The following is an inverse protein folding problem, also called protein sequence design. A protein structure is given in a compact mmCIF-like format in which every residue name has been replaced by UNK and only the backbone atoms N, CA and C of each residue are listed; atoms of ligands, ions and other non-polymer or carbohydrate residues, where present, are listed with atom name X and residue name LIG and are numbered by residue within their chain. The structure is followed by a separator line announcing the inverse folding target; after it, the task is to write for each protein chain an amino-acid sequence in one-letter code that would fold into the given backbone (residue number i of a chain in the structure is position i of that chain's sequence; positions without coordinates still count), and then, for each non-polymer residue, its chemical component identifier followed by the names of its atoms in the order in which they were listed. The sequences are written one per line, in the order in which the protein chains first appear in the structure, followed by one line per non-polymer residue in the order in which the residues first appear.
data_IF_654645504323
#
_entry.id   IF_654645504323
#
_cell.length_a   1.000
_cell.length_b   1.000
_cell.length_c   1.000
_cell.angle_alpha   90.00
_cell.angle_beta   90.00
_cell.angle_gamma   90.00
#
_symmetry.space_group_name_H-M   'P 1'
#
loop_
_entity.id
_entity.type
_entity.pdbx_description
1 polymer ?
#
# COMPACT_ATOMS: atom_id res chain seq x y z
N UNK A 1 5.73 -17.10 25.20
CA UNK A 1 4.96 -16.49 23.98
C UNK A 1 5.67 -17.18 22.51
N UNK A 2 5.20 -17.89 21.69
CA UNK A 2 5.36 -17.72 20.11
C UNK A 2 5.85 -16.67 19.73
N UNK A 3 7.19 -16.13 19.29
CA UNK A 3 7.51 -14.59 18.30
C UNK A 3 6.40 -15.03 17.21
N UNK A 4 5.41 -14.18 16.92
CA UNK A 4 4.21 -14.14 15.85
C UNK A 4 5.49 -12.71 14.73
N UNK A 5 5.66 -13.48 13.44
CA UNK A 5 6.16 -13.18 12.61
C UNK A 5 5.16 -11.60 11.95
N UNK A 6 5.38 -10.58 11.49
CA UNK A 6 4.45 -10.23 10.84
C UNK A 6 5.36 -10.02 9.02
N UNK A 7 4.42 -10.45 8.65
CA UNK A 7 4.42 -10.54 7.00
C UNK A 7 3.78 -9.45 5.83
N UNK A 8 4.80 -8.90 5.09
CA UNK A 8 3.85 -8.32 3.86
C UNK A 8 4.48 -7.92 2.28
N UNK A 9 3.55 -8.26 1.40
CA UNK A 9 4.11 -7.84 0.38
C UNK A 9 4.49 -6.30 0.30
N UNK A 10 5.49 -5.42 -0.54
CA UNK A 10 6.12 -4.45 -0.94
C UNK A 10 5.61 -3.25 -1.36
N UNK A 11 4.07 -3.96 -1.36
CA UNK A 11 3.02 -3.22 -1.66
C UNK A 11 2.65 -2.09 -0.36
N UNK A 12 3.28 -2.52 0.66
CA UNK A 12 2.78 -2.09 1.56
C UNK A 12 4.03 -0.77 2.38
N UNK A 13 5.03 -0.33 1.50
CA UNK A 13 5.93 0.61 1.52
C UNK A 13 7.31 0.64 2.35
N UNK A 14 6.95 -0.44 3.48
CA UNK A 14 7.94 -0.82 4.57
C UNK A 14 8.86 -2.12 4.51
N UNK A 15 10.22 -1.89 4.49
CA UNK A 15 11.13 -2.26 4.35
C UNK A 15 11.39 -3.58 6.02
N UNK A 16 11.01 -2.86 7.01
CA UNK A 16 11.68 -2.89 8.54
C UNK A 16 10.37 -2.26 9.19
N UNK A 17 10.11 -2.99 10.31
CA UNK A 17 9.65 -2.64 11.57
C UNK A 17 10.10 -2.64 12.92
N UNK A 18 10.52 -1.43 13.40
CA UNK A 18 11.09 -1.55 14.71
C UNK A 18 10.63 -2.51 15.39
N UNK A 19 11.73 -3.27 16.26
CA UNK A 19 11.49 -3.90 17.35
C UNK A 19 10.34 -5.38 16.77
N UNK A 20 10.58 -5.91 15.90
CA UNK A 20 9.63 -6.62 15.09
C UNK A 20 10.12 -7.18 14.06
N UNK A 21 9.65 -8.75 13.94
CA UNK A 21 10.13 -9.70 13.25
C UNK A 21 9.10 -9.38 11.84
N UNK A 22 10.02 -8.55 11.42
CA UNK A 22 8.72 -8.58 10.06
C UNK A 22 9.62 -8.44 8.47
N UNK A 23 9.11 -9.21 7.87
CA UNK A 23 9.60 -9.62 6.66
C UNK A 23 8.50 -8.89 5.20
N UNK A 24 9.13 -8.07 4.58
CA UNK A 24 8.82 -7.83 3.05
C UNK A 24 9.11 -8.37 2.13
N UNK A 25 7.96 -9.19 1.44
CA UNK A 25 7.80 -10.34 0.17
C UNK A 25 7.64 -9.11 -0.87
N UNK A 26 9.19 -9.30 -2.21
CA UNK A 26 9.11 -8.09 -3.10
C UNK A 26 7.91 -8.43 -4.15
N UNK A 27 7.26 -7.58 -4.46
CA UNK A 27 6.70 -7.85 -6.12
C UNK A 27 7.72 -7.04 -6.68
N UNK A 28 7.84 -7.38 -8.29
CA UNK A 28 8.90 -7.30 -9.17
C UNK A 28 8.06 -5.89 -10.44
N UNK A 29 8.64 -5.40 -10.75
CA UNK A 29 8.47 -4.15 -11.81
C UNK A 29 9.11 -4.75 -13.24
N UNK A 30 8.50 -4.54 -13.84
CA UNK A 30 9.63 -5.14 -15.12
C UNK A 30 9.25 -4.43 -16.70
N UNK A 31 10.02 -4.03 -17.27
CA UNK A 31 10.55 -3.55 -18.80
C UNK A 31 10.35 -4.66 -19.69
N UNK A 32 10.50 -4.76 -20.66
CA UNK A 32 11.08 -5.57 -21.97
C UNK A 32 12.78 -5.44 -21.70
N UNK A 33 13.40 -4.35 -20.99
CA UNK A 33 14.48 -4.86 -21.11
C UNK A 33 14.86 -5.10 -19.54
N UNK A 34 14.29 -4.44 -18.24
CA UNK A 34 14.78 -4.88 -17.34
C UNK A 34 13.89 -5.44 -16.04
N UNK A 35 14.84 -5.47 -15.02
CA UNK A 35 13.64 -6.33 -13.91
C UNK A 35 14.23 -5.43 -12.53
N UNK A 36 12.77 -4.77 -12.03
CA UNK A 36 13.43 -4.08 -10.71
C UNK A 36 12.40 -4.78 -9.51
N UNK A 37 13.63 -5.81 -9.36
CA UNK A 37 12.47 -6.45 -7.98
C UNK A 37 12.41 -5.18 -6.58
N UNK A 38 11.11 -4.93 -6.07
CA UNK A 38 10.68 -4.10 -5.11
C UNK A 38 11.46 -4.72 -3.27
N UNK A 39 12.91 -4.96 -3.49
CA UNK A 39 13.30 -5.12 -2.08
C UNK A 39 14.26 -4.07 -1.47
N UNK A 40 14.78 -4.07 -0.75
CA UNK A 40 15.83 -3.14 -0.31
C UNK A 40 16.83 -2.60 -1.16
N UNK A 41 17.25 -3.37 -1.69
CA UNK A 41 18.52 -2.72 -3.29
C UNK A 41 17.98 -2.25 -3.82
N UNK A 42 16.58 -1.60 -3.96
CA UNK A 42 15.90 -1.33 -5.47
C UNK A 42 15.97 0.00 -4.82
N UNK A 43 16.98 1.16 -6.05
CA UNK A 43 16.85 2.53 -6.55
C UNK A 43 15.13 2.78 -7.43
N UNK A 44 14.66 3.35 -6.27
CA UNK A 44 13.18 3.76 -7.01
C UNK A 44 13.29 5.21 -7.85
N UNK A 45 14.20 5.84 -7.22
CA UNK A 45 14.52 6.74 -7.91
C UNK A 45 15.03 6.81 -9.39
N UNK A 46 16.06 5.54 -9.12
CA UNK A 46 16.57 5.36 -10.92
C UNK A 46 15.27 4.20 -11.49
N UNK A 47 14.87 3.49 -11.03
CA UNK A 47 13.63 2.78 -11.44
C UNK A 47 12.11 3.65 -12.22
N UNK A 48 12.02 5.04 -11.54
CA UNK A 48 10.97 6.04 -11.89
C UNK A 48 11.52 6.69 -13.13
N UNK A 49 12.71 7.36 -13.32
CA UNK A 49 13.46 7.20 -14.34
C UNK A 49 13.45 6.44 -15.56
N UNK A 50 13.99 5.12 -15.67
CA UNK A 50 13.98 4.56 -16.69
C UNK A 50 12.50 3.61 -16.98
N UNK A 51 11.63 4.07 -16.23
CA UNK A 51 10.32 3.93 -16.94
C UNK A 51 9.58 5.01 -17.77
N UNK A 52 10.20 5.93 -16.77
CA UNK A 52 10.19 6.91 -17.74
C UNK A 52 10.11 7.18 -19.07
N UNK A 53 11.49 7.04 -19.55
CA UNK A 53 12.27 7.38 -20.65
C UNK A 53 11.90 5.69 -21.36
N UNK A 54 11.22 4.69 -21.04
CA UNK A 54 10.72 3.41 -21.84
C UNK A 54 9.88 4.14 -22.47
N UNK A 55 9.74 3.47 -23.98
CA UNK A 55 8.38 3.94 -24.69
C UNK A 55 7.75 2.29 -25.26
N UNK A 56 8.26 1.22 -24.04
CA UNK A 56 7.59 -0.09 -24.01
C UNK A 56 6.85 -0.15 -23.22
N UNK A 57 6.06 -1.72 -22.89
CA UNK A 57 5.39 -1.84 -22.12
C UNK A 57 6.17 -2.58 -21.28
N UNK A 58 5.55 -2.53 -19.53
CA UNK A 58 5.75 -2.33 -18.70
C UNK A 58 4.81 -3.07 -17.73
N UNK A 59 4.97 -3.99 -16.75
CA UNK A 59 4.11 -4.89 -16.05
C UNK A 59 4.52 -4.72 -14.20
N UNK A 60 3.85 -5.36 -13.55
CA UNK A 60 4.10 -5.98 -12.36
C UNK A 60 4.15 -7.43 -12.18
N UNK A 61 4.49 -8.15 -11.34
CA UNK A 61 4.56 -9.02 -10.98
C UNK A 61 4.28 -9.55 -9.30
N UNK A 62 2.99 -10.52 -8.87
CA UNK A 62 3.11 -10.84 -7.31
C UNK A 62 4.55 -11.76 -6.94
N UNK A 63 4.84 -11.54 -5.96
CA UNK A 63 5.59 -12.77 -5.39
C UNK A 63 5.19 -14.17 -5.83
N UNK A 64 5.61 -15.02 -6.34
CA UNK A 64 5.69 -16.45 -6.17
C UNK A 64 5.12 -17.28 -4.76
N UNK A 65 4.47 -18.49 -4.70
CA UNK A 65 4.70 -19.10 -3.58
C UNK A 65 6.08 -19.27 -2.45
N UNK A 66 6.81 -19.96 -3.58
CA UNK A 66 8.31 -20.07 -2.48
C UNK A 66 8.73 -18.43 -2.22
N UNK A 67 8.62 -17.57 -2.61
CA UNK A 67 8.65 -16.09 -1.80
C UNK A 67 8.23 -15.85 -0.53
N UNK A 68 6.52 -16.38 -0.21
CA UNK A 68 5.91 -16.40 0.60
C UNK A 68 6.04 -17.67 1.69
N UNK A 69 6.51 -18.54 1.29
CA UNK A 69 7.13 -19.84 1.56
C UNK A 69 8.35 -19.44 2.63
N UNK A 70 9.13 -19.25 2.13
CA UNK A 70 10.57 -18.43 2.62
C UNK A 70 10.10 -17.71 4.07
N UNK A 71 9.11 -15.97 3.82
CA UNK A 71 8.51 -15.41 4.02
C UNK A 71 7.90 -16.00 5.85
N UNK A 72 7.18 -17.32 5.33
CA UNK A 72 6.28 -17.64 6.22
C UNK A 72 7.67 -19.00 7.04
N UNK A 73 8.67 -19.15 6.76
CA UNK A 73 9.67 -20.29 6.97
C UNK A 73 10.37 -19.53 8.18
N UNK A 74 10.88 -20.60 9.03
CA UNK A 74 12.04 -20.44 10.09
C UNK A 74 11.12 -19.12 11.51
N UNK A 75 10.05 -19.58 11.85
CA UNK A 75 9.20 -18.58 13.07
C UNK A 75 7.68 -19.25 13.35
N UNK A 76 7.73 -19.28 14.74
CA UNK A 76 6.49 -19.42 14.96
C UNK A 76 4.89 -19.01 13.96
N UNK A 77 3.83 -18.54 14.68
CA UNK A 77 2.98 -17.92 14.15
C UNK A 77 3.47 -16.39 13.43
N UNK A 78 2.44 -16.95 11.98
CA UNK A 78 2.90 -15.54 11.38
C UNK A 78 1.26 -14.60 10.93
N UNK A 79 1.32 -13.54 10.96
CA UNK A 79 0.22 -12.30 10.56
C UNK A 79 0.98 -11.56 9.04
N UNK A 80 0.29 -12.12 7.76
CA UNK A 80 0.54 -11.79 6.69
C UNK A 80 -0.62 -10.68 5.82
N UNK A 81 -0.34 -9.78 5.50
CA UNK A 81 -0.71 -8.74 4.69
C UNK A 81 -0.43 -8.59 3.29
N UNK A 82 -1.62 -8.40 2.33
CA UNK A 82 -1.20 -8.56 0.87
C UNK A 82 -2.11 -7.34 0.41
N UNK A 83 -1.77 -6.63 -0.54
CA UNK A 83 -2.00 -5.85 -1.40
C UNK A 83 -3.39 -6.04 -2.23
N UNK A 84 -4.56 -5.70 -1.98
CA UNK A 84 -6.10 -6.09 -2.60
C UNK A 84 -5.88 -7.06 -3.35
N UNK A 85 -6.70 -7.99 -3.57
CA UNK A 85 -7.07 -9.11 -3.97
C UNK A 85 -7.59 -8.71 -5.46
N UNK A 86 -8.53 -7.60 -5.41
CA UNK A 86 -9.03 -7.20 -6.58
C UNK A 86 -7.97 -6.59 -7.70
N UNK A 87 -6.25 -6.17 -7.10
CA UNK A 87 -5.94 -5.72 -8.12
C UNK A 87 -4.72 -6.47 -8.47
N UNK A 88 -4.26 -7.65 -7.58
CA UNK A 88 -3.02 -8.26 -8.10
C UNK A 88 -3.39 -9.74 -7.46
N UNK A 89 -2.69 -10.72 -7.63
CA UNK A 89 -2.85 -12.22 -7.66
C UNK A 89 -2.32 -12.42 -6.18
N UNK A 90 -1.64 -11.32 -5.54
CA UNK A 90 -0.46 -11.61 -4.24
C UNK A 90 -1.03 -12.41 -3.18
N UNK A 91 -2.75 -12.00 -3.05
CA UNK A 91 -3.48 -12.80 -1.90
C UNK A 91 -3.42 -14.73 -2.08
N UNK A 92 -3.87 -14.65 -3.29
CA UNK A 92 -4.05 -16.09 -3.82
C UNK A 92 -2.98 -16.39 -3.81
N UNK A 93 -1.43 -16.07 -3.92
CA UNK A 93 -0.55 -16.59 -3.89
C UNK A 93 0.19 -16.64 -2.40
N UNK A 94 -0.32 -16.07 -1.75
CA UNK A 94 0.25 -16.00 0.07
C UNK A 94 -0.77 -17.26 0.47
N UNK A 95 -2.14 -17.86 -0.02
CA UNK A 95 -3.25 -18.68 0.79
C UNK A 95 -2.75 -19.91 0.19
N UNK A 96 -1.96 -20.07 -1.02
CA UNK A 96 -1.12 -21.40 -1.29
C UNK A 96 -0.17 -21.67 -0.41
N UNK A 97 0.74 -20.78 -0.46
CA UNK A 97 2.18 -20.55 0.47
C UNK A 97 1.26 -20.88 2.05
N UNK A 98 0.50 -20.34 2.33
CA UNK A 98 0.26 -20.57 3.84
C UNK A 98 -0.08 -22.44 4.12
N UNK A 99 -1.15 -22.72 3.16
CA UNK A 99 -0.94 -24.08 2.79
C UNK A 99 -0.51 -24.72 2.87
N UNK A 100 0.23 -24.36 2.16
CA UNK A 100 1.88 -25.74 1.88
C UNK A 100 2.44 -25.76 2.93
N UNK A 101 2.73 -24.60 3.68
CA UNK A 101 2.97 -24.53 5.09
C UNK A 101 2.71 -25.50 6.32
N UNK A 102 1.11 -24.84 6.24
CA UNK A 102 0.19 -25.34 7.39
C UNK A 102 0.25 -27.14 7.40
N UNK A 103 0.77 -27.61 6.31
CA UNK A 103 0.44 -28.93 5.60
C UNK A 103 1.69 -29.73 6.06
N UNK A 104 2.78 -29.24 5.60
CA UNK A 104 3.99 -29.58 6.35
C UNK A 104 4.31 -29.12 8.21
N UNK A 105 3.04 -28.55 8.55
CA UNK A 105 4.04 -28.39 9.99
C UNK A 105 2.14 -27.99 10.45
N UNK A 106 1.58 -28.72 11.01
CA UNK A 106 -0.11 -28.37 11.54
C UNK A 106 -0.48 -27.51 12.80
N UNK A 107 1.08 -27.29 13.26
CA UNK A 107 1.10 -26.66 14.89
C UNK A 107 1.30 -25.43 14.48
N UNK A 108 1.55 -24.57 13.27
CA UNK A 108 1.80 -23.52 13.06
C UNK A 108 0.63 -22.73 12.35
N UNK A 109 0.26 -21.76 12.83
CA UNK A 109 -0.75 -21.36 12.45
C UNK A 109 -0.25 -19.15 11.53
N UNK A 110 -1.25 -19.51 10.76
CA UNK A 110 -0.65 -18.75 9.48
C UNK A 110 -2.01 -17.68 8.87
N UNK A 111 -1.73 -16.72 9.67
CA UNK A 111 -3.34 -15.82 8.98
C UNK A 111 -2.67 -14.67 8.15
N UNK A 112 -3.19 -14.95 6.75
CA UNK A 112 -3.43 -13.79 5.59
C UNK A 112 -4.58 -13.18 5.24
N UNK A 113 -4.24 -11.76 5.62
CA UNK A 113 -4.84 -10.04 4.91
C UNK A 113 -5.13 -10.29 3.65
N UNK A 114 -6.26 -10.26 3.01
CA UNK A 114 -6.40 -9.19 2.15
C UNK A 114 -6.75 -8.19 2.73
N UNK A 115 -5.92 -6.93 2.26
CA UNK A 115 -6.15 -5.41 3.04
C UNK A 115 -7.26 -4.69 2.13
N UNK A 116 -7.47 -5.27 1.33
CA UNK A 116 -8.84 -4.59 0.06
C UNK A 116 -8.04 -3.09 -0.12
N UNK A 117 -6.73 -3.21 0.07
CA UNK A 117 -6.05 -1.67 -0.29
C UNK A 117 -4.39 -1.94 -1.06
N UNK A 118 -3.62 -0.79 -0.59
CA UNK A 118 -2.46 -0.98 -1.23
C UNK A 118 -2.44 0.23 -0.48
N UNK A 119 -0.71 0.28 -0.17
CA UNK A 119 0.83 1.59 0.02
C UNK A 119 0.35 1.71 1.63
N UNK A 120 -0.07 2.71 1.45
CA UNK A 120 -0.07 3.86 2.97
C UNK A 120 -1.32 2.96 3.98
N UNK A 121 -2.39 2.30 3.45
CA UNK A 121 -3.20 1.68 4.45
C UNK A 121 -3.02 0.66 4.51
N UNK A 122 -2.20 -0.04 4.17
CA UNK A 122 -1.52 -1.65 4.34
C UNK A 122 -0.54 -1.44 5.44
N UNK A 123 0.17 -0.26 5.41
CA UNK A 123 0.77 -0.06 6.48
C UNK A 123 0.34 0.57 7.84
N UNK A 124 -0.48 1.26 8.05
CA UNK A 124 -1.44 1.28 9.34
C UNK A 124 -1.97 0.22 9.70
N UNK A 125 -2.50 -0.99 8.83
CA UNK A 125 -2.79 -2.15 9.31
C UNK A 125 -1.65 -3.29 10.10
N UNK A 126 -0.50 -3.20 9.45
CA UNK A 126 0.93 -3.61 9.96
C UNK A 126 1.15 -2.95 11.52
N UNK A 127 0.97 -1.18 11.36
CA UNK A 127 1.22 -0.76 12.70
C UNK A 127 0.52 -1.45 14.00
N UNK A 128 -0.93 -1.67 13.66
CA UNK A 128 -1.66 -1.73 14.10
C UNK A 128 -1.70 -3.35 14.94
N UNK A 129 -1.36 -3.86 14.07
CA UNK A 129 -0.72 -5.33 14.23
C UNK A 129 0.22 -5.40 15.62
N UNK A 130 1.62 -4.78 15.21
CA UNK A 130 2.70 -4.80 15.79
C UNK A 130 2.71 -3.91 17.18
N UNK A 131 1.54 -3.13 17.48
CA UNK A 131 1.05 -2.14 18.40
C UNK A 131 0.35 -3.07 19.21
N UNK A 132 -0.25 -4.44 18.76
CA UNK A 132 -1.15 -5.02 19.68
C UNK A 132 -0.73 -6.06 20.30
N UNK A 133 0.81 -6.54 19.11
CA UNK A 133 1.84 -7.81 19.68
C UNK A 133 2.65 -7.31 21.05
N UNK A 134 3.36 -5.93 20.83
CA UNK A 134 4.03 -5.32 21.38
C UNK A 134 2.91 -4.94 23.24
N UNK A 135 1.90 -4.74 22.77
CA UNK A 135 1.20 -4.67 24.29
C UNK A 135 0.90 -6.16 24.95
N UNK A 136 1.41 -7.50 24.26
CA UNK A 136 1.35 -8.75 25.05
C UNK A 136 -0.22 -9.26 24.16
N UNK A 137 -0.69 -8.54 23.02
CA UNK A 137 -2.35 -9.08 23.26
C UNK A 137 -1.75 -10.44 22.04
N UNK A 138 -2.77 -11.61 22.60
CA UNK A 138 -2.31 -13.38 21.84
C UNK A 138 -3.01 -13.19 20.37
N UNK A 139 -2.63 -13.55 19.85
CA UNK A 139 -2.74 -14.38 17.89
C UNK A 139 -4.15 -14.01 17.43
N UNK A 140 -5.12 -15.07 18.37
CA UNK A 140 -6.39 -14.99 17.75
C UNK A 140 -6.80 -13.69 17.86
N UNK A 141 -6.82 -12.84 19.00
CA UNK A 141 -6.89 -12.04 19.49
C UNK A 141 -6.52 -10.22 18.93
N UNK A 142 -5.09 -10.45 17.96
CA UNK A 142 -4.91 -9.36 17.39
C UNK A 142 -5.70 -9.79 16.44
N UNK A 143 -5.69 -10.63 15.26
CA UNK A 143 -6.86 -11.13 14.40
C UNK A 143 -7.46 -10.05 14.08
N UNK A 144 -8.35 -10.49 15.43
CA UNK A 144 -9.78 -10.11 15.51
C UNK A 144 -9.92 -8.76 15.57
N UNK A 145 -8.87 -8.16 16.33
CA UNK A 145 -8.90 -6.40 15.87
C UNK A 145 -8.27 -6.16 15.03
N UNK A 146 -7.61 -7.01 13.60
CA UNK A 146 -7.48 -5.79 12.51
C UNK A 146 -8.69 -6.43 11.56
N UNK A 147 -9.66 -7.47 11.93
CA UNK A 147 -10.35 -7.56 11.16
C UNK A 147 -11.53 -6.25 11.39
N UNK A 148 -11.11 -5.77 12.48
CA UNK A 148 -12.29 -4.44 13.10
C UNK A 148 -11.67 -2.95 12.38
N UNK A 149 -10.29 -3.44 12.77
CA UNK A 149 -9.75 -1.96 12.05
C UNK A 149 -9.83 -1.96 11.19
N UNK A 150 -9.70 -2.79 10.00
CA UNK A 150 -9.32 -2.93 8.45
C UNK A 150 -10.78 -2.22 8.09
N UNK A 151 -12.04 -2.16 8.52
CA UNK A 151 -13.18 -1.14 8.37
C UNK A 151 -13.08 -0.14 8.57
N UNK A 152 -12.44 0.62 9.43
CA UNK A 152 -12.02 2.11 10.27
C UNK A 152 -10.85 2.52 9.07
N UNK A 153 -10.03 2.31 8.31
CA UNK A 153 -9.14 2.58 7.67
C UNK A 153 -9.48 2.88 6.11
N UNK A 154 -9.01 3.63 5.55
CA UNK A 154 -9.35 4.44 4.18
C UNK A 154 -8.67 4.60 3.01
N UNK A 155 -7.90 4.14 2.13
CA UNK A 155 -7.40 4.77 1.20
C UNK A 155 -7.70 5.44 -0.42
N UNK A 156 -6.97 6.58 0.06
CA UNK A 156 -7.36 8.09 -0.83
C UNK A 156 -6.15 8.25 -1.74
N UNK A 157 -6.15 8.17 -2.72
CA UNK A 157 -5.27 9.07 -3.80
C UNK A 157 -5.38 10.37 -4.41
N UNK A 158 -4.17 10.80 -5.17
CA UNK A 158 -4.42 11.53 -6.17
C UNK A 158 -3.26 11.84 -7.40
N UNK A 159 -3.52 11.51 -8.57
CA UNK A 159 -2.76 10.90 -9.02
C UNK A 159 -2.58 11.83 -10.75
N UNK A 160 -1.23 12.24 -11.25
CA UNK A 160 -1.09 12.97 -12.43
C UNK A 160 -1.29 11.94 -13.81
N UNK A 161 -1.10 10.91 -13.52
CA UNK A 161 -0.69 9.93 -14.62
C UNK A 161 -1.85 8.55 -14.12
N UNK A 162 -2.25 7.83 -14.74
CA UNK A 162 -3.17 6.44 -14.61
C UNK A 162 -2.37 5.82 -15.64
N UNK A 163 -1.27 6.15 -16.06
CA UNK A 163 -0.76 4.97 -17.88
C UNK A 163 -0.23 3.80 -17.04
N UNK A 164 -0.12 3.81 -16.30
CA UNK A 164 0.44 2.32 -15.89
C UNK A 164 -0.76 1.42 -14.89
N UNK A 165 -1.39 1.81 -14.12
CA UNK A 165 -2.88 0.89 -13.82
C UNK A 165 -4.07 1.11 -15.42
N UNK A 166 -3.77 1.55 -16.38
CA UNK A 166 -4.52 1.69 -16.92
C UNK A 166 -3.95 0.35 -18.55
N UNK A 167 -2.15 0.37 -18.32
CA UNK A 167 -1.68 -0.40 -19.36
C UNK A 167 -1.92 -1.63 -18.77
N UNK A 168 -2.12 -1.78 -17.43
CA UNK A 168 -2.32 -3.19 -16.92
C UNK A 168 -3.24 -3.93 -16.80
N UNK A 169 -4.43 -2.97 -16.79
CA UNK A 169 -6.28 -3.50 -16.71
C UNK A 169 -6.53 -3.39 -15.57
N UNK A 170 -6.02 -2.22 -14.13
CA UNK A 170 -5.73 -2.17 -12.80
C UNK A 170 -7.11 -1.12 -12.92
N UNK A 171 -7.41 0.19 -13.98
CA UNK A 171 -8.14 0.81 -14.42
C UNK A 171 -8.30 1.02 -15.61
N UNK A 172 -9.86 1.49 -15.76
CA UNK A 172 -10.20 1.69 -17.39
C UNK A 172 -9.40 2.47 -18.61
N UNK A 173 -9.46 2.11 -19.48
CA UNK A 173 -8.77 3.17 -20.71
C UNK A 173 -9.39 4.43 -20.26
N UNK A 174 -10.51 4.67 -20.41
CA UNK A 174 -10.95 5.93 -20.36
C UNK A 174 -10.67 6.67 -19.07
N UNK A 175 -10.61 6.41 -17.72
CA UNK A 175 -10.05 6.83 -17.15
C UNK A 175 -8.71 7.55 -16.70
N UNK A 176 -8.24 6.52 -17.38
CA UNK A 176 -6.56 7.21 -17.92
C UNK A 176 -6.50 8.40 -19.06
N UNK A 177 -7.13 8.46 -19.84
CA UNK A 177 -7.47 9.71 -20.73
C UNK A 177 -7.51 10.98 -20.16
N UNK A 178 -7.50 11.20 -19.04
CA UNK A 178 -8.06 11.92 -18.34
C UNK A 178 -7.14 12.47 -17.73
N UNK A 179 -5.76 11.54 -17.23
CA UNK A 179 -4.77 12.18 -16.34
C UNK A 179 -3.66 12.32 -17.45
N UNK A 180 -2.68 13.49 -17.17
CA UNK A 180 -1.81 13.52 -18.77
C UNK A 180 -1.83 14.63 -18.85
N UNK A 181 -3.43 15.43 -18.45
CA UNK A 181 -3.26 17.19 -19.04
C UNK A 181 -2.29 17.54 -17.87
N UNK A 182 -1.67 18.81 -17.76
CA UNK A 182 -0.93 19.44 -17.48
C UNK A 182 -1.64 19.79 -15.99
N UNK A 183 -1.29 19.95 -14.99
CA UNK A 183 -1.79 20.64 -13.90
C UNK A 183 -2.98 19.56 -13.23
N UNK A 184 -3.44 18.80 -13.75
CA UNK A 184 -4.31 18.43 -13.52
C UNK A 184 -4.44 16.75 -12.94
N UNK A 185 -5.06 16.39 -11.54
CA UNK A 185 -4.72 15.37 -10.47
C UNK A 185 -6.21 14.69 -10.74
N UNK A 186 -6.29 13.29 -11.17
CA UNK A 186 -7.74 12.15 -10.50
C UNK A 186 -7.12 11.90 -9.29
N UNK A 187 -8.60 12.21 -8.53
CA UNK A 187 -8.58 11.72 -6.93
C UNK A 187 -9.87 10.70 -6.82
N UNK A 188 -9.47 9.72 -6.36
CA UNK A 188 -9.97 8.70 -5.75
C UNK A 188 -9.88 7.55 -4.48
N UNK A 189 -10.31 6.77 -4.27
CA UNK A 189 -10.43 5.84 -3.62
C UNK A 189 -10.33 4.06 -3.69
N UNK A 190 -9.44 3.47 -2.99
CA UNK A 190 -10.03 2.18 -2.81
C UNK A 190 -11.73 1.74 -2.17
N UNK A 191 -12.51 0.92 -3.24
CA UNK A 191 -13.71 1.02 -2.96
C UNK A 191 -13.53 -0.44 -1.73
N UNK A 192 -14.97 -0.50 -1.11
CA UNK A 192 -15.40 -1.85 -0.42
C UNK A 192 -14.74 -3.37 -0.79
N UNK A 193 -14.74 -3.38 -2.15
CA UNK A 193 -14.33 -4.53 -2.86
C UNK A 193 -12.39 -4.32 -3.05
N UNK A 194 -12.12 -3.52 -2.84
CA UNK A 194 -10.65 -3.32 -3.10
C UNK A 194 -10.12 -3.20 -4.43
N UNK A 195 -11.02 -2.72 -5.20
CA UNK A 195 -10.59 -1.81 -6.50
C UNK A 195 -10.77 -0.57 -6.39
N UNK A 196 -9.77 0.70 -7.47
CA UNK A 196 -10.03 1.82 -7.16
C UNK A 196 -10.85 2.84 -8.58
N UNK A 197 -11.64 3.48 -7.42
CA UNK A 197 -12.75 4.42 -7.54
C UNK A 197 -12.23 5.67 -7.77
N UNK A 198 -12.51 6.44 -9.00
CA UNK A 198 -12.45 7.86 -9.07
C UNK A 198 -13.50 8.72 -8.46
N UNK A 199 -13.30 9.22 -7.82
CA UNK A 199 -14.12 10.48 -6.79
C UNK A 199 -14.27 11.98 -7.79
N UNK A 200 -13.03 12.51 -8.34
CA UNK A 200 -13.28 13.42 -9.65
C UNK A 200 -11.54 13.65 -9.62
N UNK A 201 -11.72 15.06 -9.85
CA UNK A 201 -10.76 15.58 -10.74
C UNK A 201 -10.10 17.13 -10.30
N UNK A 202 -9.06 17.55 -9.90
CA UNK A 202 -8.89 18.47 -9.08
C UNK A 202 -7.96 19.11 -10.39
N UNK A 203 -7.91 20.82 -10.58
CA UNK A 203 -6.48 21.64 -10.76
C UNK A 203 -5.53 22.06 -9.89
N UNK A 204 -4.32 21.97 -9.77
CA UNK A 204 -3.54 22.88 -8.87
C UNK A 204 -3.39 21.77 -7.59
N UNK A 205 -2.46 22.05 -7.04
CA UNK A 205 -1.90 21.58 -5.44
C UNK A 205 -3.10 21.99 -4.62
N UNK A 206 -3.59 23.17 -4.34
CA UNK A 206 -4.49 23.52 -3.32
C UNK A 206 -5.66 22.78 -3.60
N UNK A 207 -6.54 23.03 -4.71
CA UNK A 207 -7.82 22.05 -4.85
C UNK A 207 -7.44 20.63 -5.05
N UNK A 208 -6.34 20.07 -4.94
CA UNK A 208 -6.38 18.72 -4.94
C UNK A 208 -6.24 18.34 -3.30
N UNK A 209 -5.38 19.44 -2.28
CA UNK A 209 -5.42 19.31 -1.30
C UNK A 209 -7.16 19.72 -0.92
N UNK A 210 -7.97 20.18 -1.18
CA UNK A 210 -9.28 20.23 -0.17
C UNK A 210 -10.51 19.34 -0.99
N UNK A 211 -10.30 18.44 -2.00
CA UNK A 211 -10.38 17.45 -2.28
C UNK A 211 -10.14 15.90 -1.89
N UNK A 212 -9.18 16.11 -1.11
CA UNK A 212 -8.88 14.87 -0.34
C UNK A 212 -9.30 15.10 0.94
N UNK A 213 -8.97 16.43 1.84
CA UNK A 213 -9.67 16.59 2.66
C UNK A 213 -11.15 16.76 3.22
N UNK A 214 -11.89 17.08 1.99
CA UNK A 214 -13.22 16.11 1.74
C UNK A 214 -13.85 15.50 1.82
N UNK A 215 -12.69 14.27 1.25
CA UNK A 215 -13.22 12.97 1.03
C UNK A 215 -13.09 12.38 2.36
N UNK A 216 -11.74 12.68 3.18
CA UNK A 216 -11.16 11.91 4.49
C UNK A 216 -12.58 13.01 5.59
N UNK A 217 -13.27 13.58 5.69
CA UNK A 217 -14.00 14.26 6.75
C UNK A 217 -15.15 13.44 5.80
N UNK A 218 -15.87 13.07 4.38
CA UNK A 218 -16.80 12.20 4.29
C UNK A 218 -16.20 10.77 4.61
N UNK A 219 -15.53 10.30 4.43
CA UNK A 219 -14.78 8.96 5.31
C UNK A 219 -14.61 8.81 6.72
N UNK A 220 -15.20 9.73 7.35
CA UNK A 220 -15.37 10.17 9.02
C UNK A 220 -14.19 10.32 9.74
N UNK A 221 -12.92 10.98 9.02
CA UNK A 221 -11.62 11.13 9.42
C UNK A 221 -12.21 12.46 10.83
N UNK A 222 -11.32 12.32 12.08
CA UNK A 222 -11.29 13.14 13.06
C UNK A 222 -9.89 12.88 13.85
N UNK A 223 -9.09 13.10 13.05
CA UNK A 223 -7.92 13.32 13.65
C UNK A 223 -7.16 12.23 13.83
N UNK A 224 -7.14 10.69 13.45
CA UNK A 224 -6.36 9.80 13.78
C UNK A 224 -5.09 9.96 12.76
N UNK A 225 -4.55 8.17 13.01
CA UNK A 225 -3.69 8.23 12.26
C UNK A 225 -3.80 8.43 10.69
N UNK A 226 -2.91 9.21 10.18
CA UNK A 226 -2.50 9.26 8.95
C UNK A 226 -1.11 8.80 7.93
N UNK A 227 -1.24 8.07 7.50
CA UNK A 227 0.05 7.80 6.35
C UNK A 227 0.43 8.36 5.09
N UNK A 228 0.97 8.94 4.52
CA UNK A 228 1.39 9.99 2.77
C UNK A 228 2.35 9.38 2.56
N UNK A 229 2.12 8.50 1.27
CA UNK A 229 2.96 8.11 0.80
C UNK A 229 3.45 9.08 -0.83
N UNK A 230 4.54 9.41 -1.29
CA UNK A 230 4.80 10.38 -2.33
C UNK A 230 5.37 9.54 -3.47
N UNK A 231 5.35 9.67 -4.67
CA UNK A 231 6.30 9.61 -5.93
C UNK A 231 6.62 10.60 -6.50
N UNK A 232 8.23 11.22 -5.90
CA UNK A 232 8.66 12.27 -6.13
C UNK A 232 7.94 13.44 -6.42
N UNK A 233 6.67 13.58 -4.97
CA UNK A 233 6.35 14.97 -4.57
C UNK A 233 6.18 15.04 -3.36
N UNK A 234 7.54 15.44 -2.69
CA UNK A 234 7.43 16.21 -1.24
C UNK A 234 6.70 16.75 -1.00
N UNK A 235 6.80 17.73 -1.88
CA UNK A 235 6.12 19.70 -1.76
C UNK A 235 4.83 19.02 -1.40
N UNK A 236 3.95 18.56 -2.20
CA UNK A 236 2.51 18.36 -2.31
C UNK A 236 2.53 17.45 -0.48
N UNK A 237 3.10 16.70 -0.58
CA UNK A 237 2.92 15.79 0.85
C UNK A 237 3.28 16.81 2.31
N UNK A 238 3.83 17.16 2.37
CA UNK A 238 4.56 18.38 3.01
C UNK A 238 3.30 19.39 3.46
N UNK A 239 2.59 20.25 2.45
CA UNK A 239 1.78 21.09 2.31
C UNK A 239 0.47 20.16 2.76
N UNK A 240 0.24 19.05 2.57
CA UNK A 240 -0.92 18.70 3.01
C UNK A 240 -0.76 18.13 4.93
N UNK A 241 0.41 17.43 5.01
CA UNK A 241 0.63 17.07 6.25
C UNK A 241 0.24 18.60 7.06
N UNK A 242 1.06 19.94 6.68
CA UNK A 242 0.63 21.11 7.23
C UNK A 242 -0.60 21.56 7.63
N UNK A 243 -1.29 21.21 6.26
CA UNK A 243 -3.25 21.52 6.65
C UNK A 243 -3.85 20.51 6.97
N UNK A 244 -3.61 19.66 7.42
CA UNK A 244 -4.06 18.10 8.22
C UNK A 244 -3.40 18.65 9.91
N UNK A 245 -2.43 18.70 10.27
CA UNK A 245 -1.76 19.39 11.36
C UNK A 245 -2.68 21.09 12.05
N UNK A 246 -2.77 21.42 11.06
CA UNK A 246 -3.61 22.46 11.22
C UNK A 246 -5.30 22.47 11.52
N UNK A 247 -5.99 21.71 11.21
CA UNK A 247 -7.24 20.99 11.18
C UNK A 247 -7.30 20.17 12.37
N UNK A 248 -6.45 19.18 12.66
CA UNK A 248 -6.29 18.21 13.50
C UNK A 248 -4.72 18.25 14.14
N UNK A 249 -4.43 19.38 15.15
CA UNK A 249 -3.42 19.46 16.11
C UNK A 249 -2.63 17.92 16.48
N UNK A 250 -3.38 17.06 17.49
CA UNK A 250 -3.32 15.39 17.61
C UNK A 250 -3.15 14.65 16.82
N UNK A 251 -3.25 14.82 15.15
CA UNK A 251 -3.27 13.77 14.39
C UNK A 251 -1.77 13.35 14.26
N UNK A 252 -1.47 11.90 14.51
CA UNK A 252 -0.23 11.08 14.03
C UNK A 252 -0.43 11.08 12.43
N UNK A 253 0.70 11.78 11.89
CA UNK A 253 0.83 11.75 10.45
C UNK A 253 2.04 11.69 10.14
N UNK A 254 2.70 10.67 9.22
CA UNK A 254 3.80 10.26 8.49
C UNK A 254 4.10 10.48 7.07
N UNK A 255 4.96 11.17 6.81
CA UNK A 255 5.01 11.42 5.31
C UNK A 255 6.31 10.44 4.75
N UNK A 256 6.13 10.29 3.59
CA UNK A 256 7.49 8.77 2.89
C UNK A 256 7.38 9.17 1.49
N UNK A 257 8.72 9.08 1.22
CA UNK A 257 8.71 8.40 -0.60
C UNK A 257 7.72 7.21 -0.53
N UNK A 258 7.21 6.72 -1.51
CA UNK A 258 6.93 5.17 -2.05
C UNK A 258 7.66 4.48 -2.20
N UNK A 259 7.64 2.85 -1.77
CA UNK A 259 8.72 1.56 -2.83
C UNK A 259 8.01 1.72 -4.24
N UNK A 260 8.97 0.72 -4.23
CA UNK A 260 8.89 0.19 -6.08
C UNK A 260 7.42 0.20 -6.34
N UNK A 261 6.64 -0.61 -5.94
CA UNK A 261 5.57 -0.82 -6.59
C UNK A 261 4.12 0.37 -6.72
N UNK A 262 4.59 1.01 -5.23
CA UNK A 262 3.40 2.18 -5.26
C UNK A 262 3.95 3.12 -5.90
N UNK A 263 4.94 3.49 -6.22
CA UNK A 263 5.63 4.68 -7.15
C UNK A 263 5.52 4.24 -8.69
N UNK A 264 5.50 2.99 -8.89
CA UNK A 264 4.96 2.13 -10.16
C UNK A 264 3.76 2.97 -10.97
N UNK A 265 2.83 2.46 -9.86
CA UNK A 265 1.11 2.74 -10.14
C UNK A 265 0.83 4.38 -9.93
N UNK A 266 1.49 4.88 -8.66
CA UNK A 266 0.96 6.27 -8.65
C UNK A 266 2.05 7.31 -9.54
N UNK A 267 3.11 6.92 -10.09
CA UNK A 267 4.18 7.44 -11.10
C UNK A 267 3.94 8.74 -10.37
N UNK A 268 5.05 9.49 -11.36
CA UNK A 268 5.44 10.62 -10.58
C UNK A 268 4.88 11.71 -10.58
N UNK A 269 4.92 12.82 -9.29
CA UNK A 269 3.88 13.40 -8.84
C UNK A 269 2.44 12.97 -8.05
N UNK A 270 2.38 11.52 -8.10
CA UNK A 270 1.33 10.89 -7.34
C UNK A 270 1.32 10.45 -5.57
N UNK A 271 0.47 11.41 -4.79
CA UNK A 271 0.64 10.76 -3.55
C UNK A 271 -1.37 9.81 -3.36
N UNK A 272 -0.10 8.99 -2.14
CA UNK A 272 -1.72 8.38 -2.02
C UNK A 272 -1.71 8.22 -0.15
N UNK A 273 -2.89 8.14 0.17
CA UNK A 273 -3.08 8.43 2.05
C UNK A 273 -3.81 7.42 2.64
N UNK A 274 -3.45 6.44 3.38
CA UNK A 274 -4.10 5.78 4.27
C UNK A 274 -4.19 6.54 5.51
N UNK A 275 -5.51 6.16 6.41
CA UNK A 275 -5.67 7.28 7.15
C UNK A 275 -6.80 6.17 8.02
N UNK A 276 -7.14 6.46 9.51
CA UNK A 276 -8.07 6.09 10.40
C UNK A 276 -9.33 6.93 10.30
N UNK A 277 -10.65 6.41 10.21
CA UNK A 277 -11.60 6.91 10.43
C UNK A 277 -12.47 6.68 11.57
#
# INVERSE_FOLDING_TARGET
MNQVRLAADSSCDLLTLSGMDFVSVPLTIRTETEEFRDDAALDVDGMVRALRDTNGRSYSACPNVADWEGAFGGCGDVIAFTITSGLSGSYGVACAAKESCEERDPSRRIQVFDSLSAGPEIALLIEKAAAELRAGTNFDTVCNVLKSYQSQTHLLFALESMHNLAQNGRVSKLAATVAGVLGIRVVGQASAEGTLEMLGKCRGARRTLECLLRAMERLGYRGGRVRIGHCQNEVLAQDFCSELLHLFPQADIKSYPLRGLCSYYAERGGIMLGFEA
#
